data_IF_655450549646
#
_entry.id   IF_655450549646
#
_cell.length_a   1.000
_cell.length_b   1.000
_cell.length_c   1.000
_cell.angle_alpha   90.00
_cell.angle_beta   90.00
_cell.angle_gamma   90.00
#
_symmetry.space_group_name_H-M   'P 1'
#
loop_
_entity.id
_entity.type
_entity.pdbx_description
1 polymer ?
#
# COMPACT_ATOMS: atom_id res chain seq x y z
N UNK A 1 45.44 -18.62 -18.16
CA UNK A 1 44.99 -18.04 -16.64
C UNK A 1 46.04 -16.80 -16.66
N UNK A 2 45.55 -15.58 -16.91
CA UNK A 2 46.18 -14.32 -17.20
C UNK A 2 46.29 -13.63 -15.40
N UNK A 3 47.38 -12.91 -15.48
CA UNK A 3 47.99 -12.29 -14.00
C UNK A 3 46.76 -11.23 -13.85
N UNK A 4 46.40 -11.52 -12.59
CA UNK A 4 45.43 -10.17 -11.94
C UNK A 4 46.46 -9.17 -11.34
N UNK A 5 47.81 -8.78 -11.49
CA UNK A 5 48.71 -8.00 -10.30
C UNK A 5 49.13 -6.81 -11.16
N UNK A 6 48.67 -6.27 -11.94
CA UNK A 6 49.01 -5.09 -12.24
C UNK A 6 47.65 -3.93 -12.53
N UNK A 7 47.09 -3.80 -11.93
CA UNK A 7 46.24 -2.71 -11.96
C UNK A 7 45.98 -2.07 -10.44
N UNK A 8 47.01 -0.98 -10.58
CA UNK A 8 46.87 0.03 -9.35
C UNK A 8 45.40 0.60 -9.82
N UNK A 9 45.06 1.44 -8.61
CA UNK A 9 43.86 2.13 -8.67
C UNK A 9 44.31 3.75 -8.99
N UNK A 10 43.89 4.55 -10.17
CA UNK A 10 44.27 5.70 -9.68
C UNK A 10 43.31 6.54 -8.82
N UNK A 11 44.57 7.16 -8.17
CA UNK A 11 43.60 7.94 -6.80
C UNK A 11 43.40 9.63 -8.19
N UNK A 12 41.98 9.39 -7.90
CA UNK A 12 41.61 10.85 -8.16
C UNK A 12 41.82 12.41 -7.48
N UNK A 13 42.50 12.61 -7.70
CA UNK A 13 43.14 14.11 -7.33
C UNK A 13 42.03 15.09 -7.17
N UNK A 14 40.89 15.15 -6.17
CA UNK A 14 40.25 16.09 -5.96
C UNK A 14 41.21 17.47 -4.89
N UNK A 15 40.92 18.07 -6.65
CA UNK A 15 41.41 19.67 -6.44
C UNK A 15 40.41 20.24 -6.61
N UNK A 16 40.03 20.34 -5.23
CA UNK A 16 38.68 21.08 -4.99
C UNK A 16 39.78 22.57 -4.97
N UNK A 17 38.89 23.92 -5.75
CA UNK A 17 39.45 24.90 -5.21
C UNK A 17 38.71 25.41 -4.07
N UNK A 18 39.45 26.07 -2.94
CA UNK A 18 38.92 26.63 -1.66
C UNK A 18 37.75 27.97 -2.01
N UNK A 19 36.65 26.95 -1.36
CA UNK A 19 35.85 28.36 -1.80
C UNK A 19 35.68 28.80 -0.84
N UNK A 20 35.43 30.82 -1.19
CA UNK A 20 35.78 31.76 -0.19
C UNK A 20 34.84 31.25 1.20
N UNK A 21 35.80 31.49 2.36
CA UNK A 21 34.46 31.76 3.26
C UNK A 21 33.76 33.07 3.69
N UNK A 22 32.62 32.95 3.43
CA UNK A 22 31.76 34.20 4.20
C UNK A 22 30.83 34.00 4.90
N UNK A 23 30.74 34.62 5.72
CA UNK A 23 30.15 34.78 7.28
C UNK A 23 29.17 34.45 7.98
N UNK A 24 29.10 34.00 8.87
CA UNK A 24 28.03 33.00 10.05
C UNK A 24 27.05 34.12 9.82
N UNK A 25 26.08 33.00 8.73
CA UNK A 25 24.52 33.59 8.87
C UNK A 25 23.79 32.65 10.32
N UNK A 26 23.57 33.69 11.33
CA UNK A 26 22.63 33.59 12.27
C UNK A 26 22.25 31.59 12.20
N UNK A 27 22.46 30.92 13.12
CA UNK A 27 21.72 29.90 13.38
C UNK A 27 20.47 30.26 14.13
N UNK A 28 19.62 30.37 13.80
CA UNK A 28 18.19 30.75 14.52
C UNK A 28 18.01 29.67 15.03
N UNK A 29 17.48 29.77 16.19
CA UNK A 29 17.15 28.51 17.25
C UNK A 29 16.09 27.79 16.37
N UNK A 30 16.83 26.18 15.66
CA UNK A 30 15.58 25.36 15.22
C UNK A 30 15.08 25.05 16.61
N UNK A 31 13.59 25.06 15.75
CA UNK A 31 12.55 25.00 16.97
C UNK A 31 12.56 23.79 17.06
N UNK A 32 12.79 23.13 18.29
CA UNK A 32 12.13 22.05 18.89
C UNK A 32 11.10 21.63 18.43
N UNK A 33 10.72 21.42 16.85
CA UNK A 33 9.26 21.17 16.57
C UNK A 33 9.44 19.52 16.94
N UNK A 34 8.21 18.90 18.19
CA UNK A 34 8.06 17.81 18.66
C UNK A 34 8.76 17.22 17.75
N UNK A 35 9.22 15.71 17.73
CA UNK A 35 9.51 14.55 16.27
C UNK A 35 7.84 14.23 16.20
N UNK A 36 7.19 14.38 17.26
CA UNK A 36 5.66 14.41 17.07
C UNK A 36 4.95 15.59 15.73
N UNK A 37 5.50 16.34 15.95
CA UNK A 37 4.93 17.18 15.04
C UNK A 37 5.45 17.00 13.55
N UNK A 38 6.59 16.79 13.60
CA UNK A 38 7.82 16.42 12.29
C UNK A 38 6.99 15.39 11.31
N UNK A 39 6.72 13.97 12.28
CA UNK A 39 5.91 12.72 11.97
C UNK A 39 4.39 13.19 11.38
N UNK A 40 3.35 14.39 11.89
CA UNK A 40 2.66 14.32 11.81
C UNK A 40 2.61 15.47 10.24
N UNK A 41 3.75 16.12 10.12
CA UNK A 41 4.05 16.95 8.80
C UNK A 41 4.16 16.18 8.21
N UNK A 42 5.16 15.04 7.99
CA UNK A 42 5.34 13.92 6.94
C UNK A 42 4.50 13.19 6.57
N UNK A 43 3.56 12.63 7.26
CA UNK A 43 2.75 11.53 7.25
C UNK A 43 1.08 12.27 6.56
N UNK A 44 0.91 13.71 6.93
CA UNK A 44 -0.18 14.79 6.89
C UNK A 44 -1.39 14.17 5.85
N UNK A 45 -0.38 14.26 4.40
CA UNK A 45 -1.03 14.05 2.98
C UNK A 45 -0.98 12.52 2.61
N UNK A 46 -0.70 11.62 3.53
CA UNK A 46 -0.41 10.67 2.96
C UNK A 46 -1.30 9.57 3.46
N UNK A 47 -2.44 8.67 2.48
CA UNK A 47 -3.61 7.95 3.07
C UNK A 47 -2.89 7.16 4.22
N UNK A 48 -3.81 6.89 5.28
CA UNK A 48 -3.59 5.94 6.55
C UNK A 48 -3.21 4.52 5.60
N UNK A 49 -2.48 3.74 6.62
CA UNK A 49 -2.31 1.93 6.16
C UNK A 49 -3.42 1.59 5.38
N UNK A 50 -4.46 1.40 6.14
CA UNK A 50 -6.05 0.90 6.05
C UNK A 50 -6.80 1.78 4.81
N UNK A 51 -6.56 2.86 5.21
CA UNK A 51 -7.33 3.67 3.69
C UNK A 51 -6.83 3.50 2.12
N UNK A 52 -5.13 3.34 2.46
CA UNK A 52 -4.32 2.61 1.46
C UNK A 52 -5.22 1.35 0.72
N UNK A 53 -4.98 0.68 1.36
CA UNK A 53 -6.00 -0.75 1.44
C UNK A 53 -6.97 -1.09 0.67
N UNK A 54 -7.76 -0.10 1.33
CA UNK A 54 -9.21 0.05 0.93
C UNK A 54 -9.26 0.99 -0.60
N UNK A 55 -7.93 1.73 -0.63
CA UNK A 55 -8.35 2.02 -2.29
C UNK A 55 -7.76 1.28 -3.27
N UNK A 56 -6.85 0.66 -3.00
CA UNK A 56 -6.21 -0.44 -3.72
C UNK A 56 -7.14 -1.71 -4.01
N UNK A 57 -7.80 -2.00 -2.96
CA UNK A 57 -9.36 -2.91 -3.65
C UNK A 57 -10.43 -2.11 -4.55
N UNK A 58 -10.52 -1.12 -4.15
CA UNK A 58 -11.56 -0.44 -4.98
C UNK A 58 -11.25 -0.28 -6.59
N UNK A 59 -9.85 0.14 -6.40
CA UNK A 59 -9.45 0.44 -8.18
C UNK A 59 -8.17 -0.97 -8.72
N UNK A 60 -8.77 -2.17 -8.04
CA UNK A 60 -7.87 -3.06 -8.42
C UNK A 60 -8.84 -3.72 -9.78
N UNK A 61 -8.12 -4.34 -10.75
CA UNK A 61 -8.58 -5.16 -11.76
C UNK A 61 -9.82 -6.11 -11.08
N UNK A 62 -11.05 -5.92 -11.83
CA UNK A 62 -12.02 -7.39 -10.93
C UNK A 62 -12.14 -8.74 -12.25
N UNK A 63 -11.72 -9.18 -11.61
CA UNK A 63 -12.17 -10.63 -13.11
C UNK A 63 -13.92 -11.62 -12.39
N UNK A 64 -14.45 -12.07 -13.40
CA UNK A 64 -15.39 -12.61 -13.25
C UNK A 64 -15.24 -14.15 -12.53
N UNK A 65 -15.82 -14.34 -11.70
CA UNK A 65 -15.45 -15.72 -11.16
C UNK A 65 -16.46 -16.54 -11.69
N UNK A 66 -16.17 -17.06 -12.75
CA UNK A 66 -17.21 -18.44 -13.28
C UNK A 66 -17.24 -19.45 -12.89
N UNK A 67 -18.82 -19.81 -12.30
CA UNK A 67 -19.24 -21.12 -11.84
C UNK A 67 -19.27 -22.53 -12.45
N UNK A 68 -19.00 -22.20 -13.76
CA UNK A 68 -19.46 -23.18 -14.96
C UNK A 68 -18.68 -24.48 -14.71
N UNK A 69 -17.61 -24.66 -13.76
CA UNK A 69 -17.35 -25.79 -13.23
C UNK A 69 -17.24 -26.32 -11.93
N UNK A 70 -18.64 -25.70 -11.50
CA UNK A 70 -18.72 -25.94 -9.85
C UNK A 70 -20.19 -26.60 -10.31
N UNK A 71 -20.16 -28.21 -9.79
CA UNK A 71 -21.01 -28.76 -9.17
C UNK A 71 -22.41 -27.97 -9.00
N UNK A 72 -24.00 -28.02 -9.93
CA UNK A 72 -25.06 -27.75 -9.92
C UNK A 72 -25.21 -27.71 -8.09
N UNK A 73 -25.09 -29.02 -7.23
CA UNK A 73 -25.73 -28.82 -6.29
C UNK A 73 -24.92 -28.10 -5.05
N UNK A 74 -23.94 -28.15 -5.36
CA UNK A 74 -23.22 -26.77 -4.45
C UNK A 74 -23.48 -25.15 -4.72
N UNK A 75 -23.94 -24.70 -6.41
CA UNK A 75 -24.82 -24.04 -6.35
C UNK A 75 -25.53 -23.34 -5.39
N UNK A 76 -26.61 -24.64 -5.56
CA UNK A 76 -27.93 -24.47 -5.04
C UNK A 76 -27.73 -24.24 -3.47
N UNK A 77 -26.67 -24.80 -2.94
CA UNK A 77 -26.61 -24.94 -1.55
C UNK A 77 -26.09 -23.62 -0.93
N UNK A 78 -25.14 -23.18 -1.84
CA UNK A 78 -24.84 -21.52 -1.56
C UNK A 78 -26.00 -20.90 -1.98
N UNK A 79 -27.00 -20.64 -3.37
CA UNK A 79 -28.26 -20.07 -3.02
C UNK A 79 -28.71 -20.19 -2.25
N UNK A 80 -29.01 -21.17 -1.56
CA UNK A 80 -29.98 -21.86 -0.07
C UNK A 80 -29.53 -20.33 0.56
N UNK A 81 -28.19 -20.64 1.19
CA UNK A 81 -27.43 -20.43 2.63
C UNK A 81 -27.70 -18.70 2.05
N UNK A 82 -27.11 -18.19 0.85
CA UNK A 82 -27.55 -16.58 0.59
C UNK A 82 -29.38 -16.30 0.93
N UNK A 83 -30.18 -17.06 0.72
CA UNK A 83 -31.55 -16.55 0.87
C UNK A 83 -31.72 -16.34 2.33
N UNK A 84 -30.79 -17.78 2.91
CA UNK A 84 -30.87 -17.54 4.24
C UNK A 84 -31.06 -16.46 5.42
N UNK A 85 -29.28 -15.93 4.89
CA UNK A 85 -28.70 -14.57 4.99
C UNK A 85 -29.29 -13.31 4.57
N UNK A 86 -30.20 -13.45 3.37
CA UNK A 86 -30.26 -12.43 2.40
C UNK A 86 -29.43 -11.46 1.95
N UNK A 87 -28.27 -11.89 1.61
CA UNK A 87 -27.38 -11.28 0.96
C UNK A 87 -27.36 -11.94 -0.22
N UNK A 88 -26.35 -10.95 -1.35
CA UNK A 88 -26.50 -11.10 -2.61
C UNK A 88 -24.63 -12.29 -3.12
N UNK A 89 -24.83 -12.87 -3.85
CA UNK A 89 -23.90 -13.54 -4.19
C UNK A 89 -22.45 -13.28 -3.80
N UNK A 90 -22.37 -11.41 -4.18
CA UNK A 90 -21.04 -10.91 -4.29
C UNK A 90 -20.52 -10.93 -2.71
N UNK A 91 -22.02 -10.40 -1.93
CA UNK A 91 -21.72 -10.06 -0.60
C UNK A 91 -21.48 -11.70 0.76
N UNK A 92 -22.61 -12.58 -0.20
CA UNK A 92 -21.93 -13.85 0.46
C UNK A 92 -20.34 -14.22 0.40
N UNK A 93 -20.22 -14.24 -0.56
CA UNK A 93 -18.74 -14.50 -0.94
C UNK A 93 -17.72 -13.65 -0.21
N UNK A 94 -17.99 -12.08 0.17
CA UNK A 94 -17.04 -11.24 1.12
C UNK A 94 -17.35 -11.94 2.75
N UNK A 95 -18.85 -12.36 2.91
CA UNK A 95 -19.06 -13.01 4.08
C UNK A 95 -17.95 -13.63 4.50
N UNK A 96 -18.20 -15.27 3.41
CA UNK A 96 -17.52 -16.18 3.95
C UNK A 96 -16.04 -15.32 4.28
N UNK A 97 -15.12 -15.21 3.38
CA UNK A 97 -13.80 -14.78 3.57
C UNK A 97 -13.67 -13.97 4.60
N UNK A 98 -14.38 -13.30 5.10
CA UNK A 98 -14.61 -12.55 6.49
C UNK A 98 -14.80 -13.89 7.67
N UNK A 99 -15.13 -14.66 8.12
CA UNK A 99 -15.42 -15.42 8.27
C UNK A 99 -14.39 -16.67 8.31
N UNK A 100 -13.38 -16.58 7.35
CA UNK A 100 -11.88 -17.45 7.51
C UNK A 100 -10.55 -16.49 8.06
N UNK A 101 -11.16 -15.25 8.28
CA UNK A 101 -10.50 -14.45 8.85
C UNK A 101 -9.22 -13.43 8.40
N UNK A 102 -9.94 -13.10 7.25
CA UNK A 102 -9.33 -12.27 6.08
C UNK A 102 -9.82 -11.21 6.34
N UNK A 103 -8.73 -9.84 6.79
CA UNK A 103 -8.91 -8.90 6.61
C UNK A 103 -9.71 -7.85 5.22
N UNK A 104 -11.38 -8.32 5.09
CA UNK A 104 -11.74 -7.86 3.87
C UNK A 104 -12.79 -6.52 4.54
N UNK A 105 -12.05 -4.82 4.02
CA UNK A 105 -13.54 -4.10 3.94
C UNK A 105 -14.72 -4.34 3.83
N UNK A 106 -15.59 -3.81 4.71
CA UNK A 106 -17.22 -3.89 4.75
C UNK A 106 -17.53 -3.27 3.46
N UNK A 107 -18.54 -4.36 3.31
CA UNK A 107 -19.62 -4.20 1.73
C UNK A 107 -19.87 -2.46 1.46
N UNK A 108 -20.20 -1.61 2.66
CA UNK A 108 -19.80 -0.55 2.27
C UNK A 108 -18.76 0.46 1.88
N UNK A 109 -17.93 -0.11 2.26
CA UNK A 109 -16.53 0.85 2.23
C UNK A 109 -15.90 0.03 0.54
N UNK A 110 -16.44 -1.09 0.10
CA UNK A 110 -15.85 -1.77 -1.41
C UNK A 110 -17.02 -1.00 -2.14
N UNK A 111 -18.32 -0.34 -1.81
CA UNK A 111 -19.22 -0.02 -2.96
C UNK A 111 -18.31 1.16 -4.27
N UNK A 112 -18.60 0.05 -5.43
CA UNK A 112 -17.96 1.04 -6.44
C UNK A 112 -18.46 2.88 -6.54
N UNK A 113 -19.26 3.37 -5.85
CA UNK A 113 -19.71 4.65 -6.09
C UNK A 113 -19.00 5.44 -5.28
N UNK A 114 -17.45 4.61 -4.31
CA UNK A 114 -16.63 5.53 -3.26
C UNK A 114 -15.36 5.11 -4.39
N UNK A 115 -15.48 5.17 -5.42
CA UNK A 115 -14.09 5.17 -6.34
C UNK A 115 -13.29 6.58 -6.26
N UNK A 116 -14.02 7.70 -6.50
CA UNK A 116 -13.87 8.85 -6.40
C UNK A 116 -13.11 9.50 -5.46
#
# INVERSE_FOLDING_TARGET
>A
MGDYKTRKPKLIDLDTPKAKTAPEAATEPTERRSVEEIISQLVQDRPSEYEAFVNALRKAERSNVSYSQVPIPIIEMMEARQKELGLQKKEYFYHLLRNDGLKIPSPKELDARNRG
#
